data_IF_193588116610
#
_entry.id   IF_193588116610
#
_cell.length_a   1.000
_cell.length_b   1.000
_cell.length_c   1.000
_cell.angle_alpha   90.00
_cell.angle_beta   90.00
_cell.angle_gamma   90.00
#
_symmetry.space_group_name_H-M   'P 1'
#
loop_
_entity.id
_entity.type
_entity.pdbx_description
1 polymer ?
#
# COMPACT_ATOMS: atom_id res chain seq x y z
N UNK A 1 -23.04 -31.38 53.23
CA UNK A 1 -23.30 -32.01 51.24
C UNK A 1 -22.58 -31.33 50.39
N UNK A 2 -21.57 -31.39 49.40
CA UNK A 2 -20.95 -30.90 48.77
C UNK A 2 -21.70 -30.98 47.31
N UNK A 3 -21.77 -29.91 46.73
CA UNK A 3 -21.49 -30.67 44.91
C UNK A 3 -20.94 -28.53 44.25
N UNK A 4 -19.77 -29.01 43.83
CA UNK A 4 -19.43 -27.84 42.86
C UNK A 4 -19.88 -27.81 41.61
N UNK A 5 -20.39 -27.16 40.75
CA UNK A 5 -20.66 -27.39 38.78
C UNK A 5 -19.85 -25.94 39.06
N UNK A 6 -18.45 -26.02 38.99
CA UNK A 6 -17.90 -24.67 38.09
C UNK A 6 -18.07 -25.49 36.14
N UNK A 7 -18.96 -24.77 35.95
CA UNK A 7 -19.12 -24.46 34.33
C UNK A 7 -17.78 -24.25 33.50
N UNK A 8 -17.18 -24.93 32.68
CA UNK A 8 -16.06 -25.35 31.90
C UNK A 8 -15.99 -23.23 30.64
N UNK A 9 -15.38 -22.73 31.31
CA UNK A 9 -14.82 -21.60 30.49
C UNK A 9 -13.94 -21.95 29.65
N UNK A 10 -14.59 -22.74 28.28
CA UNK A 10 -13.42 -23.31 27.17
C UNK A 10 -13.71 -21.77 26.44
N UNK A 11 -13.46 -20.69 26.61
CA UNK A 11 -13.31 -18.85 25.83
C UNK A 11 -11.80 -19.04 25.52
N UNK A 12 -11.35 -19.64 24.13
CA UNK A 12 -9.96 -19.52 23.38
C UNK A 12 -10.03 -17.89 22.87
N UNK A 13 -9.47 -16.77 23.60
CA UNK A 13 -9.43 -16.04 23.65
C UNK A 13 -8.75 -15.82 22.12
N UNK A 14 -9.53 -15.08 20.98
CA UNK A 14 -8.95 -14.87 19.81
C UNK A 14 -8.36 -13.70 20.25
N UNK A 15 -6.87 -14.10 19.44
CA UNK A 15 -5.76 -12.75 19.93
C UNK A 15 -6.34 -11.41 19.03
N UNK A 16 -6.14 -10.59 20.02
CA UNK A 16 -6.76 -9.55 19.48
C UNK A 16 -5.73 -8.81 19.05
N UNK A 17 -5.47 -8.79 17.71
CA UNK A 17 -4.89 -7.96 16.89
C UNK A 17 -4.57 -6.63 17.51
N UNK A 18 -4.13 -5.82 17.56
CA UNK A 18 -3.58 -4.77 18.03
C UNK A 18 -3.93 -3.75 16.65
N UNK A 19 -4.69 -3.12 16.96
CA UNK A 19 -4.82 -2.16 15.36
C UNK A 19 -3.64 -1.50 14.94
N UNK A 20 -2.89 -2.00 13.62
CA UNK A 20 -2.02 -1.68 12.92
C UNK A 20 -2.07 -0.29 12.78
N UNK A 21 -1.40 0.62 14.16
CA UNK A 21 -1.33 1.94 13.60
C UNK A 21 -0.15 2.16 12.86
N UNK A 22 -0.06 3.36 11.45
CA UNK A 22 0.82 3.82 10.57
C UNK A 22 2.02 3.75 11.46
N UNK A 23 2.21 3.91 12.25
CA UNK A 23 3.91 3.41 13.01
C UNK A 23 4.29 2.24 13.05
N UNK A 24 3.49 1.27 13.40
CA UNK A 24 4.00 -0.26 13.44
C UNK A 24 3.33 -1.05 12.26
N UNK A 25 2.56 -0.40 11.02
CA UNK A 25 2.26 -0.78 9.48
C UNK A 25 4.23 -0.44 8.98
N UNK A 26 5.05 0.35 9.74
CA UNK A 26 6.14 1.11 8.76
C UNK A 26 7.13 1.07 9.39
N UNK A 27 6.95 -0.25 10.78
CA UNK A 27 8.33 -0.12 11.70
C UNK A 27 9.41 -0.77 11.13
N UNK A 28 9.06 -1.82 10.06
CA UNK A 28 10.31 -2.78 9.35
C UNK A 28 10.68 -2.24 8.27
N UNK A 29 10.13 -0.91 7.52
CA UNK A 29 10.18 -0.90 6.34
C UNK A 29 11.97 0.25 6.55
N UNK A 30 12.11 -0.26 5.44
CA UNK A 30 13.68 0.85 4.87
C UNK A 30 13.99 1.15 3.67
N UNK A 31 13.99 2.61 3.75
CA UNK A 31 14.08 3.00 2.40
C UNK A 31 15.51 2.07 1.52
N UNK A 32 15.62 1.86 0.50
CA UNK A 32 16.24 1.15 -0.38
C UNK A 32 16.96 0.13 0.12
N UNK A 33 16.50 -0.87 1.37
CA UNK A 33 16.74 -1.71 1.64
C UNK A 33 16.63 -3.24 0.72
N UNK A 34 15.73 -3.01 0.58
CA UNK A 34 14.54 -4.08 -0.89
C UNK A 34 15.03 -4.34 -1.83
N UNK A 35 15.74 -4.99 -2.44
CA UNK A 35 16.46 -6.11 -3.62
C UNK A 35 15.11 -6.32 -4.47
N UNK A 36 14.79 -6.23 -5.43
CA UNK A 36 13.72 -6.67 -6.30
C UNK A 36 12.97 -7.72 -5.87
N UNK A 37 13.48 -9.14 -5.59
CA UNK A 37 12.89 -9.88 -5.32
C UNK A 37 12.18 -9.28 -3.70
N UNK A 38 12.85 -8.83 -2.94
CA UNK A 38 12.33 -8.68 -1.57
C UNK A 38 10.76 -7.92 -1.65
N UNK A 39 11.27 -6.76 -2.69
CA UNK A 39 10.19 -5.77 -2.88
C UNK A 39 8.52 -6.63 -2.78
N UNK A 40 8.57 -7.76 -3.69
CA UNK A 40 7.51 -8.28 -4.07
C UNK A 40 7.33 -9.39 -2.72
N UNK A 41 7.83 -9.53 -1.72
CA UNK A 41 7.46 -11.00 -0.49
C UNK A 41 7.41 -10.14 0.63
N UNK A 42 7.03 -11.30 1.90
CA UNK A 42 6.69 -10.81 3.15
C UNK A 42 5.75 -9.88 3.34
N UNK A 43 6.07 -9.10 4.41
CA UNK A 43 5.46 -7.47 4.84
C UNK A 43 5.30 -6.67 3.59
N UNK A 44 5.77 -6.47 2.64
CA UNK A 44 6.26 -5.65 1.60
C UNK A 44 4.60 -5.85 0.88
N UNK A 45 5.42 -7.45 0.29
CA UNK A 45 3.83 -7.66 -0.63
C UNK A 45 2.73 -7.11 0.44
N UNK A 46 1.96 -7.93 1.56
CA UNK A 46 1.59 -6.96 2.11
C UNK A 46 0.51 -5.11 1.68
N UNK A 47 1.56 -4.89 1.90
CA UNK A 47 1.68 -3.51 1.61
C UNK A 47 1.45 -2.75 0.12
N UNK A 48 2.02 -3.34 -0.71
CA UNK A 48 1.02 -3.63 -1.87
C UNK A 48 -0.25 -4.44 -2.28
N UNK A 49 -0.21 -5.12 -1.83
CA UNK A 49 -1.44 -5.71 -1.95
C UNK A 49 -2.68 -4.95 -1.20
N UNK A 50 -2.80 -4.22 -0.01
CA UNK A 50 -2.99 -3.48 0.72
C UNK A 50 -3.63 -2.54 0.30
N UNK A 51 -2.45 -1.22 -1.04
CA UNK A 51 -2.51 -0.53 -2.01
C UNK A 51 -3.11 -0.61 -3.21
N UNK A 52 -3.23 -2.37 -3.58
CA UNK A 52 -3.75 -2.69 -5.17
C UNK A 52 -5.24 -2.26 -4.56
N UNK A 53 -5.72 -2.88 -3.72
CA UNK A 53 -7.33 -3.37 -3.09
C UNK A 53 -7.58 -1.80 -2.88
N UNK A 54 -7.14 -0.75 -2.57
CA UNK A 54 -7.32 0.67 -2.47
C UNK A 54 -7.41 1.28 -3.85
N UNK A 55 -6.65 1.36 -4.60
CA UNK A 55 -6.34 1.85 -5.94
C UNK A 55 -7.48 1.28 -6.98
N UNK A 56 -7.56 -0.03 -7.00
CA UNK A 56 -8.57 -1.16 -7.80
C UNK A 56 -9.36 -1.48 -7.29
N UNK A 57 -10.21 -1.39 -6.73
CA UNK A 57 -10.90 -1.98 -5.80
C UNK A 57 -11.97 -3.03 -7.25
N UNK A 58 -12.29 -4.29 -7.04
CA UNK A 58 -12.76 -5.00 -7.96
C UNK A 58 -11.61 -5.89 -8.63
N UNK A 59 -10.47 -5.45 -8.93
CA UNK A 59 -9.35 -6.24 -9.56
C UNK A 59 -8.52 -7.38 -8.11
N UNK A 60 -9.06 -8.96 -8.23
CA UNK A 60 -8.28 -9.60 -6.96
C UNK A 60 -7.35 -9.31 -7.09
N UNK A 61 -6.73 -9.36 -5.96
CA UNK A 61 -5.53 -9.23 -5.16
C UNK A 61 -4.85 -11.00 -5.41
N UNK A 62 -4.31 -10.60 -6.81
CA UNK A 62 -3.44 -12.04 -7.47
C UNK A 62 -3.34 -12.12 -8.63
N UNK A 63 -4.67 -11.49 -9.10
CA UNK A 63 -4.66 -12.06 -10.54
C UNK A 63 -4.14 -10.52 -11.57
N UNK A 64 -3.88 -9.53 -11.31
CA UNK A 64 -3.29 -8.94 -11.70
C UNK A 64 -1.64 -8.34 -10.90
N UNK A 65 -0.28 -9.09 -11.77
CA UNK A 65 0.74 -9.38 -11.41
C UNK A 65 1.10 -7.77 -12.18
N UNK A 66 0.87 -7.11 -12.89
CA UNK A 66 1.24 -5.77 -13.52
C UNK A 66 0.90 -4.81 -12.48
N UNK A 67 -0.24 -4.88 -11.44
CA UNK A 67 -0.62 -3.57 -10.44
C UNK A 67 0.56 -3.27 -9.04
N UNK A 68 0.93 -5.04 -9.09
CA UNK A 68 1.84 -4.98 -7.74
C UNK A 68 2.86 -4.35 -8.41
N UNK A 69 3.58 -5.01 -9.45
CA UNK A 69 4.85 -4.72 -9.88
C UNK A 69 4.89 -2.71 -10.32
N UNK A 70 3.56 -2.51 -10.90
CA UNK A 70 3.63 -0.57 -10.79
C UNK A 70 3.95 -0.36 -9.11
N UNK A 71 2.91 -0.40 -8.34
CA UNK A 71 3.24 -0.14 -7.15
C UNK A 71 4.52 0.00 -6.04
N UNK A 72 5.74 -1.47 -6.84
CA UNK A 72 6.89 -1.84 -6.10
C UNK A 72 7.70 -0.73 -6.94
N UNK A 73 7.68 -0.62 -7.96
CA UNK A 73 8.27 0.18 -9.03
C UNK A 73 8.19 1.64 -8.24
N UNK A 74 6.35 1.60 -7.99
CA UNK A 74 6.19 3.58 -7.47
C UNK A 74 7.03 3.70 -6.12
N UNK A 75 7.34 2.92 -5.58
CA UNK A 75 7.74 2.93 -3.99
C UNK A 75 9.22 2.50 -3.96
N UNK A 76 9.93 1.82 -5.32
CA UNK A 76 11.41 2.10 -5.39
C UNK A 76 12.16 3.92 -6.03
N UNK A 77 10.90 4.41 -7.02
CA UNK A 77 11.31 5.41 -7.60
C UNK A 77 10.92 6.72 -6.30
N UNK A 78 9.60 6.59 -5.08
CA UNK A 78 9.88 7.38 -4.63
C UNK A 78 11.03 7.29 -3.54
N UNK A 79 11.60 6.38 -2.91
CA UNK A 79 13.27 5.94 -2.06
C UNK A 79 14.07 6.62 -2.73
N UNK A 80 14.44 6.89 -4.06
CA UNK A 80 15.56 7.79 -4.25
C UNK A 80 15.19 9.07 -3.70
N UNK A 81 16.79 9.58 -4.14
CA UNK A 81 17.01 11.14 -3.46
C UNK A 81 16.09 11.89 -4.07
N UNK A 82 16.03 11.75 -5.50
CA UNK A 82 15.29 13.23 -6.17
C UNK A 82 14.69 11.77 -7.24
N UNK A 83 13.44 11.79 -7.00
CA UNK A 83 12.10 10.97 -7.55
C UNK A 83 12.16 11.40 -8.70
N UNK A 84 11.44 10.82 -9.45
CA UNK A 84 10.83 11.18 -10.67
C UNK A 84 9.42 11.03 -10.61
N UNK A 85 9.41 12.15 -10.62
CA UNK A 85 7.69 12.71 -10.55
C UNK A 85 6.81 12.04 -11.34
N UNK A 86 7.56 12.06 -13.00
CA UNK A 86 6.82 11.66 -14.18
C UNK A 86 6.20 9.81 -14.41
N UNK A 87 7.89 9.49 -13.52
CA UNK A 87 7.70 7.75 -13.57
C UNK A 87 6.96 7.45 -12.49
N UNK A 88 6.69 8.38 -11.54
CA UNK A 88 5.93 7.93 -10.38
C UNK A 88 4.28 8.02 -10.55
N UNK A 89 4.20 9.18 -11.53
CA UNK A 89 2.49 9.12 -11.92
C UNK A 89 2.11 8.33 -13.03
N UNK A 90 3.55 7.56 -13.60
CA UNK A 90 2.66 6.64 -14.90
C UNK A 90 2.49 5.47 -13.90
N UNK A 91 3.22 4.69 -12.99
CA UNK A 91 3.37 3.46 -12.37
C UNK A 91 2.23 3.96 -11.62
N UNK A 92 1.34 4.97 -10.67
CA UNK A 92 0.02 4.75 -10.16
C UNK A 92 -1.32 5.28 -11.06
N UNK A 93 -1.08 6.04 -12.44
CA UNK A 93 -1.73 5.68 -13.42
C UNK A 93 -2.16 4.51 -13.67
N UNK A 94 -1.41 3.53 -14.23
CA UNK A 94 -1.12 2.13 -14.54
C UNK A 94 -1.54 1.13 -13.75
N UNK A 95 -1.33 1.75 -12.32
CA UNK A 95 -1.96 0.62 -11.55
C UNK A 95 -3.36 0.94 -10.68
N UNK A 96 -3.98 2.01 -11.03
CA UNK A 96 -5.32 2.39 -10.40
C UNK A 96 -6.44 2.88 -11.77
N UNK A 97 -7.50 2.28 -11.06
CA UNK A 97 -9.18 1.92 -11.74
C UNK A 97 -9.98 3.40 -11.64
N UNK A 98 -9.47 4.07 -10.05
CA UNK A 98 -9.94 5.33 -9.25
C UNK A 98 -9.26 6.74 -9.60
N UNK A 99 -10.15 7.42 -9.64
CA UNK A 99 -9.25 8.73 -9.70
C UNK A 99 -8.54 9.02 -8.72
N UNK A 100 -7.41 9.76 -8.96
CA UNK A 100 -6.00 10.17 -8.47
C UNK A 100 -5.99 11.14 -7.74
N UNK A 101 -6.16 11.31 -6.58
CA UNK A 101 -6.36 12.87 -6.00
C UNK A 101 -5.17 13.31 -5.10
N UNK A 102 -4.28 14.03 -4.55
CA UNK A 102 -3.63 14.31 -3.38
C UNK A 102 -3.85 13.89 -2.09
N UNK A 103 -5.34 13.29 -1.93
CA UNK A 103 -5.39 12.09 -0.79
C UNK A 103 -5.47 10.83 -1.13
N UNK A 104 -5.16 10.67 -2.06
CA UNK A 104 -5.57 9.03 -2.61
C UNK A 104 -3.61 9.27 -2.86
N UNK A 105 -2.94 9.70 -3.60
CA UNK A 105 -1.38 9.91 -3.40
C UNK A 105 -0.72 9.39 -1.96
N UNK A 106 -1.42 10.72 -0.89
CA UNK A 106 -1.06 10.66 0.55
C UNK A 106 -1.70 9.31 1.29
N UNK A 107 -1.86 8.49 0.65
CA UNK A 107 -2.88 7.01 1.28
C UNK A 107 -2.24 6.19 1.05
N UNK A 108 -1.85 6.09 -0.61
CA UNK A 108 -0.62 5.33 -1.05
C UNK A 108 0.80 5.38 -0.07
N UNK A 109 0.98 6.50 -0.24
CA UNK A 109 2.34 6.63 0.61
C UNK A 109 2.66 6.26 1.78
N UNK A 110 1.21 6.62 3.00
CA UNK A 110 1.36 6.05 3.68
C UNK A 110 1.45 4.95 4.17
N UNK A 111 0.46 4.06 3.40
CA UNK A 111 0.38 2.72 2.66
C UNK A 111 1.83 1.37 2.29
N UNK A 112 2.41 2.32 1.64
CA UNK A 112 3.63 1.88 1.15
C UNK A 112 5.03 2.55 1.68
N UNK A 113 4.51 3.26 2.67
CA UNK A 113 6.03 3.74 3.96
C UNK A 113 7.01 4.66 3.05
N UNK A 114 6.59 5.62 2.07
CA UNK A 114 7.29 6.37 1.43
C UNK A 114 6.83 7.60 1.70
N UNK A 115 7.49 8.76 1.76
CA UNK A 115 7.52 9.96 1.73
C UNK A 115 7.68 10.71 0.46
N UNK A 116 7.03 11.97 0.55
CA UNK A 116 6.90 13.23 -0.40
C UNK A 116 6.39 14.65 0.06
N UNK A 117 7.35 15.48 -0.01
CA UNK A 117 6.74 16.86 0.36
C UNK A 117 5.28 16.96 -0.50
N UNK A 118 4.53 17.88 0.67
CA UNK A 118 3.17 18.31 -0.41
C UNK A 118 3.12 18.71 -1.76
N UNK A 119 4.36 19.74 -2.20
CA UNK A 119 4.45 19.95 -3.48
C UNK A 119 5.25 18.66 -4.90
N UNK A 120 5.74 17.85 -3.92
CA UNK A 120 5.99 16.50 -5.44
C UNK A 120 4.56 16.01 -4.94
N UNK A 121 3.85 15.32 -3.73
CA UNK A 121 2.51 14.29 -3.99
C UNK A 121 1.34 14.80 -4.63
N UNK A 122 1.30 16.41 -4.72
CA UNK A 122 0.41 17.42 -5.42
C UNK A 122 0.76 17.03 -7.40
N UNK A 123 2.00 17.25 -7.73
CA UNK A 123 2.59 17.66 -8.93
C UNK A 123 2.26 15.66 -9.23
N UNK A 124 2.71 14.84 -8.48
CA UNK A 124 1.99 13.19 -9.12
C UNK A 124 0.67 13.08 -9.05
N UNK A 125 -0.16 13.70 -8.19
CA UNK A 125 -1.51 13.51 -8.38
C UNK A 125 -2.01 13.84 -9.43
N UNK A 126 -1.72 15.30 -9.83
CA UNK A 126 -2.21 16.03 -11.31
C UNK A 126 -1.51 14.70 -12.34
N UNK A 127 -0.60 14.48 -12.58
CA UNK A 127 0.52 14.16 -13.32
C UNK A 127 -0.77 12.61 -13.70
N UNK A 128 -0.43 11.86 -12.95
CA UNK A 128 -1.01 10.73 -12.62
C UNK A 128 -2.45 10.72 -12.87
N UNK A 129 -3.10 11.68 -12.76
CA UNK A 129 -5.03 11.51 -12.73
C UNK A 129 -5.07 11.97 -14.49
N UNK A 130 -3.97 12.34 -14.90
CA UNK A 130 -4.06 13.07 -16.43
C UNK A 130 -3.83 12.02 -17.24
N UNK A 131 -2.94 11.43 -16.91
CA UNK A 131 -2.42 10.17 -17.55
C UNK A 131 -3.31 9.02 -17.38
N UNK A 132 -4.03 8.72 -16.41
CA UNK A 132 -5.33 7.01 -15.81
C UNK A 132 -6.66 7.85 -17.10
N UNK A 133 -6.57 9.30 -16.91
CA UNK A 133 -7.90 9.41 -17.47
C UNK A 133 -7.53 9.41 -19.30
N UNK A 134 -6.75 9.94 -19.80
CA UNK A 134 -6.06 9.18 -21.25
C UNK A 134 -6.51 7.59 -21.53
N UNK A 135 -5.52 7.05 -20.31
CA UNK A 135 -5.95 5.71 -20.60
C UNK A 135 -6.76 4.90 -20.97
N UNK A 136 -7.97 5.39 -20.07
CA UNK A 136 -9.53 5.20 -20.17
C UNK A 136 -10.25 5.92 -21.33
N UNK A 137 -9.64 6.25 -22.50
CA UNK A 137 -10.68 6.56 -23.72
C UNK A 137 -9.98 5.77 -24.55
#
# INVERSE_FOLDING_TARGET
MALVLTAGIGGTAHGSTPPLTAATWCADYRPGALGARQRLEGENLTRLQATQAFLAPGFAAGQSRTGIAMLADYQEEMDRPHPDREAAAAYLATASTVHITLDVVGMVNRTLCVAAGQATAQAIATAAEAARAEMAR
#
